data_IF_565360730521
#
_entry.id   IF_565360730521
#
_cell.length_a   1.000
_cell.length_b   1.000
_cell.length_c   1.000
_cell.angle_alpha   90.00
_cell.angle_beta   90.00
_cell.angle_gamma   90.00
#
_symmetry.space_group_name_H-M   'P 1'
#
loop_
_entity.id
_entity.type
_entity.pdbx_description
1 polymer ?
#
# COMPACT_ATOMS: atom_id res chain seq x y z
N UNK A 1 -5.32 31.09 11.78
CA UNK A 1 -4.45 32.52 11.58
C UNK A 1 -3.10 31.89 11.87
N UNK A 2 -2.46 30.79 11.62
CA UNK A 2 -1.33 30.14 11.30
C UNK A 2 -0.16 30.75 10.66
N UNK A 3 -0.49 31.77 9.68
CA UNK A 3 0.11 32.35 8.26
C UNK A 3 -0.17 33.62 8.44
N UNK A 4 -0.85 34.51 9.25
CA UNK A 4 -0.92 35.82 9.68
C UNK A 4 -1.82 36.22 8.27
N UNK A 5 -2.99 35.58 8.05
CA UNK A 5 -4.06 36.04 6.87
C UNK A 5 -4.75 36.63 7.59
N UNK A 6 -5.28 37.66 8.74
CA UNK A 6 -6.10 38.91 8.95
C UNK A 6 -7.26 38.77 8.01
N UNK A 7 -7.47 38.76 6.98
CA UNK A 7 -8.37 39.50 5.86
C UNK A 7 -8.54 38.32 5.02
N UNK A 8 -8.37 36.95 5.39
CA UNK A 8 -8.68 35.71 4.53
C UNK A 8 -9.74 35.10 4.77
N UNK A 9 -10.96 34.64 3.30
CA UNK A 9 -11.75 34.46 3.67
C UNK A 9 -12.20 33.19 2.79
N UNK A 10 -10.81 32.31 2.80
CA UNK A 10 -10.18 31.23 2.33
C UNK A 10 -11.12 30.21 3.90
N UNK A 11 -12.24 29.33 3.25
CA UNK A 11 -12.40 28.32 4.22
C UNK A 11 -11.56 27.43 4.41
N UNK A 12 -10.90 26.81 5.54
CA UNK A 12 -10.13 25.47 5.03
C UNK A 12 -11.34 24.22 5.57
N UNK A 13 -11.30 23.58 4.46
CA UNK A 13 -12.25 21.96 4.99
C UNK A 13 -11.34 20.87 4.77
N UNK A 14 -10.22 21.06 4.73
CA UNK A 14 -9.39 19.85 5.13
C UNK A 14 -8.59 19.62 6.40
N UNK A 15 -8.79 19.01 7.30
CA UNK A 15 -7.60 19.04 8.53
C UNK A 15 -6.58 18.88 8.24
N UNK A 16 -5.38 18.91 9.39
CA UNK A 16 -4.40 19.34 8.87
C UNK A 16 -4.25 17.70 9.40
N UNK A 17 -4.23 16.56 10.23
CA UNK A 17 -4.37 15.42 10.17
C UNK A 17 -5.74 14.99 10.51
N UNK A 18 -6.13 13.78 9.84
CA UNK A 18 -7.31 13.14 10.14
C UNK A 18 -6.44 11.31 10.17
N UNK A 19 -7.21 10.87 10.95
CA UNK A 19 -7.23 9.35 10.88
C UNK A 19 -8.37 8.64 10.50
N UNK A 20 -8.08 7.73 9.58
CA UNK A 20 -9.77 6.93 9.31
C UNK A 20 -9.44 5.49 9.36
N UNK A 21 -10.33 4.69 10.14
CA UNK A 21 -10.20 3.35 10.09
C UNK A 21 -11.50 2.45 9.38
N UNK A 22 -10.49 1.79 8.50
CA UNK A 22 -11.71 1.24 7.46
C UNK A 22 -11.66 -0.16 7.76
N UNK A 23 -13.05 -1.33 8.19
CA UNK A 23 -13.04 -2.26 7.82
C UNK A 23 -13.77 -3.01 6.74
N UNK A 24 -12.65 -3.76 6.46
CA UNK A 24 -13.17 -4.69 4.70
C UNK A 24 -14.42 -5.56 5.04
N UNK A 25 -14.78 -5.56 3.66
CA UNK A 25 -15.76 -7.08 4.16
C UNK A 25 -15.62 -8.14 4.53
N UNK A 26 -13.84 -8.50 3.99
CA UNK A 26 -13.36 -10.13 4.53
C UNK A 26 -12.45 -9.68 5.79
N UNK A 27 -12.59 -8.62 6.75
CA UNK A 27 -12.67 -8.50 8.17
C UNK A 27 -11.01 -7.91 8.10
N UNK A 28 -10.57 -7.62 7.18
CA UNK A 28 -9.37 -6.99 7.52
C UNK A 28 -9.27 -5.33 7.86
N UNK A 29 -9.10 -5.07 8.81
CA UNK A 29 -8.70 -3.32 9.28
C UNK A 29 -7.67 -2.54 7.95
N UNK A 30 -7.83 -1.53 7.66
CA UNK A 30 -7.42 -0.41 6.89
C UNK A 30 -7.37 1.10 7.71
N UNK A 31 -5.48 1.20 8.35
CA UNK A 31 -5.68 2.23 8.93
C UNK A 31 -4.68 3.32 8.25
N UNK A 32 -5.62 4.44 7.48
CA UNK A 32 -4.83 5.30 6.58
C UNK A 32 -4.86 7.13 7.63
N UNK A 33 -3.91 7.21 7.56
CA UNK A 33 -3.62 8.75 8.29
C UNK A 33 -2.92 9.60 7.40
N UNK A 34 -3.64 10.59 7.25
CA UNK A 34 -3.71 12.08 6.34
C UNK A 34 -3.12 12.78 7.19
N UNK A 35 -1.71 13.39 6.76
CA UNK A 35 -1.01 14.40 7.62
C UNK A 35 -0.01 15.36 6.12
N UNK A 36 -0.67 16.00 5.84
CA UNK A 36 0.18 16.89 4.94
C UNK A 36 1.13 18.27 5.86
N UNK A 37 0.69 18.78 6.65
CA UNK A 37 0.79 19.94 7.13
C UNK A 37 2.28 19.97 8.39
N UNK A 38 2.23 18.63 8.78
CA UNK A 38 2.88 18.91 10.63
C UNK A 38 4.31 18.59 10.19
N UNK A 39 5.43 19.08 10.36
CA UNK A 39 6.89 19.04 10.19
C UNK A 39 7.10 16.93 10.67
N UNK A 40 7.40 16.09 9.78
CA UNK A 40 7.43 15.06 10.67
C UNK A 40 8.90 14.14 9.23
N UNK A 41 9.72 13.19 9.51
CA UNK A 41 9.97 12.61 8.54
C UNK A 41 9.11 12.29 7.26
N UNK A 42 9.46 11.76 6.12
CA UNK A 42 9.00 11.35 5.51
C UNK A 42 8.48 9.81 5.62
N UNK A 43 7.30 9.54 5.17
CA UNK A 43 6.73 8.17 5.54
C UNK A 43 5.19 8.70 5.27
N UNK A 44 4.83 6.58 4.10
CA UNK A 44 3.61 6.94 3.42
C UNK A 44 2.94 5.72 4.54
N UNK A 45 3.41 5.49 5.31
CA UNK A 45 2.91 4.14 6.65
C UNK A 45 2.87 2.85 6.26
N UNK A 46 3.09 2.57 5.39
CA UNK A 46 3.58 1.05 4.75
C UNK A 46 3.98 0.35 5.81
N UNK A 47 2.96 -0.21 6.09
CA UNK A 47 2.74 -1.46 7.13
C UNK A 47 1.32 -2.47 6.89
N UNK A 48 2.42 -3.69 7.02
CA UNK A 48 1.58 -5.13 7.00
C UNK A 48 1.65 -5.87 7.95
N UNK A 49 0.87 -6.02 9.03
CA UNK A 49 0.54 -6.89 9.91
C UNK A 49 -0.69 -8.03 9.62
N UNK A 50 -0.11 -9.04 9.74
CA UNK A 50 -0.85 -10.70 9.70
C UNK A 50 -0.75 -11.79 10.50
N UNK A 51 -1.01 -12.92 10.16
CA UNK A 51 -0.78 -14.23 11.05
C UNK A 51 0.53 -14.16 11.32
N UNK A 52 1.43 -14.42 9.76
CA UNK A 52 2.24 -15.10 10.15
C UNK A 52 3.48 -14.23 10.04
N UNK A 53 3.29 -12.72 9.94
CA UNK A 53 4.61 -11.99 10.14
C UNK A 53 4.09 -10.04 9.97
N UNK A 54 5.09 -9.54 10.22
CA UNK A 54 4.75 -8.16 9.97
C UNK A 54 6.08 -7.65 8.99
N UNK A 55 5.39 -6.68 8.44
CA UNK A 55 6.29 -5.62 7.50
C UNK A 55 6.15 -4.31 7.20
N UNK A 56 6.91 -3.57 7.52
CA UNK A 56 7.50 -2.24 7.33
C UNK A 56 8.22 -1.47 6.66
N UNK A 57 7.60 -0.46 5.96
CA UNK A 57 8.61 0.21 5.17
C UNK A 57 9.07 1.69 5.57
N UNK A 58 8.47 2.07 6.31
CA UNK A 58 8.94 3.98 6.96
C UNK A 58 8.40 3.18 8.41
N UNK A 59 9.44 4.38 9.43
CA UNK A 59 11.09 5.55 8.35
C UNK A 59 11.97 4.18 8.42
N UNK A 60 11.87 2.92 9.03
CA UNK A 60 13.31 1.99 8.81
C UNK A 60 12.02 0.67 7.71
N UNK A 61 12.98 0.08 6.98
CA UNK A 61 12.39 -1.32 6.49
C UNK A 61 12.81 -2.46 6.98
N UNK A 62 11.97 -2.93 7.98
CA UNK A 62 11.77 -3.69 8.51
C UNK A 62 10.60 -5.19 8.46
N UNK A 63 11.37 -6.66 8.65
CA UNK A 63 10.15 -7.41 8.65
C UNK A 63 10.56 -8.62 9.82
N UNK A 64 9.00 -8.93 9.86
CA UNK A 64 9.29 -10.67 11.55
C UNK A 64 8.24 -11.48 11.26
N UNK A 65 9.12 -12.07 11.60
CA UNK A 65 7.99 -13.50 10.76
C UNK A 65 7.66 -14.57 12.65
N UNK A 66 6.90 -15.12 12.64
CA UNK A 66 6.30 -16.02 13.34
C UNK A 66 6.52 -17.34 13.35
N UNK A 67 7.82 -18.07 14.18
CA UNK A 67 8.37 -19.07 13.89
C UNK A 67 7.45 -20.40 13.53
N UNK A 68 6.45 -20.34 14.33
CA UNK A 68 5.43 -21.56 14.39
C UNK A 68 4.32 -21.44 12.99
N UNK A 69 4.13 -20.19 12.47
CA UNK A 69 3.54 -20.36 11.31
C UNK A 69 4.34 -20.47 9.48
N UNK A 70 5.46 -20.25 10.08
CA UNK A 70 6.66 -20.51 8.63
C UNK A 70 7.12 -21.59 8.95
N UNK A 71 7.34 -21.98 7.10
CA UNK A 71 8.22 -23.49 7.02
C UNK A 71 9.61 -22.43 7.32
N UNK A 72 10.71 -23.64 7.82
CA UNK A 72 12.21 -23.81 8.32
C UNK A 72 12.46 -23.67 6.82
N UNK A 73 11.94 -23.97 5.52
CA UNK A 73 13.00 -23.60 4.45
C UNK A 73 12.49 -22.39 3.51
N UNK A 74 11.05 -21.46 3.98
CA UNK A 74 10.90 -20.80 3.97
C UNK A 74 11.97 -19.38 3.96
N UNK A 75 12.25 -19.53 5.16
CA UNK A 75 13.09 -18.37 5.43
C UNK A 75 14.52 -18.80 6.38
N UNK A 76 15.58 -18.00 5.68
CA UNK A 76 16.81 -18.35 6.05
C UNK A 76 17.18 -18.48 7.31
N UNK A 77 17.85 -19.02 7.95
CA UNK A 77 18.10 -18.27 9.87
C UNK A 77 16.79 -18.52 10.57
N UNK A 78 16.09 -19.80 10.52
CA UNK A 78 14.82 -19.73 10.91
C UNK A 78 14.39 -20.05 11.89
N UNK A 79 15.63 -21.03 12.86
CA UNK A 79 15.84 -20.78 14.04
C UNK A 79 15.71 -19.76 14.89
N UNK A 80 16.69 -18.78 14.63
CA UNK A 80 16.83 -17.81 15.30
C UNK A 80 15.81 -16.83 14.95
N UNK A 81 14.32 -16.96 14.18
CA UNK A 81 13.52 -16.34 14.03
C UNK A 81 12.70 -15.66 15.48
N UNK A 82 12.61 -14.45 15.82
CA UNK A 82 11.83 -13.59 16.93
C UNK A 82 10.57 -13.08 16.36
N UNK A 83 9.39 -13.32 17.14
CA UNK A 83 8.27 -13.04 16.91
C UNK A 83 8.06 -11.40 17.53
N UNK A 84 8.65 -11.21 18.14
CA UNK A 84 8.87 -9.62 18.58
C UNK A 84 10.31 -8.73 18.48
N UNK A 85 11.07 -9.49 17.42
CA UNK A 85 12.60 -8.57 16.84
C UNK A 85 12.10 -8.77 15.41
N UNK A 86 12.62 -7.42 14.50
CA UNK A 86 13.00 -7.84 13.32
C UNK A 86 14.61 -8.73 12.75
N UNK A 87 14.16 -9.25 11.76
CA UNK A 87 15.00 -10.22 11.20
C UNK A 87 16.54 -9.35 10.95
N UNK A 88 17.39 -10.10 10.73
CA UNK A 88 18.46 -9.74 10.65
C UNK A 88 18.95 -8.94 9.01
N UNK A 89 19.90 -8.00 8.67
CA UNK A 89 20.14 -7.53 7.38
C UNK A 89 20.33 -8.64 6.37
N UNK A 90 21.35 -9.43 6.94
CA UNK A 90 21.61 -11.02 5.83
C UNK A 90 20.34 -11.83 5.10
N UNK A 91 19.73 -11.56 6.61
CA UNK A 91 17.74 -13.13 6.18
C UNK A 91 17.04 -11.84 5.66
N UNK A 92 17.23 -10.63 5.69
CA UNK A 92 16.19 -9.36 4.91
C UNK A 92 16.63 -9.52 3.46
N UNK A 93 18.35 -9.37 3.26
CA UNK A 93 18.69 -9.70 1.98
C UNK A 93 18.19 -10.72 0.90
N UNK A 94 18.64 -11.66 1.57
CA UNK A 94 17.99 -13.43 1.11
C UNK A 94 16.94 -13.24 0.58
N UNK A 95 15.84 -13.10 1.45
CA UNK A 95 14.55 -12.64 1.12
C UNK A 95 14.21 -12.17 -0.14
N UNK A 96 14.92 -10.89 -0.11
CA UNK A 96 14.32 -9.79 -1.00
C UNK A 96 15.39 -10.48 -2.17
N UNK A 97 16.18 -11.41 -2.59
CA UNK A 97 16.58 -12.16 -3.33
C UNK A 97 15.63 -12.95 -3.93
N UNK A 98 14.96 -13.59 -3.02
CA UNK A 98 14.25 -15.03 -3.19
C UNK A 98 12.85 -14.51 -3.67
N UNK A 99 12.34 -13.74 -3.06
CA UNK A 99 10.82 -13.07 -3.39
C UNK A 99 10.55 -11.92 -4.32
N UNK A 100 12.08 -11.24 -4.52
CA UNK A 100 12.01 -9.96 -5.67
C UNK A 100 11.04 -10.82 -6.50
N UNK A 101 9.81 -9.68 -7.00
CA UNK A 101 8.91 -9.39 -8.08
C UNK A 101 9.50 -9.85 -9.51
N UNK A 102 9.47 -10.61 -10.59
CA UNK A 102 9.56 -11.07 -11.64
C UNK A 102 9.95 -9.85 -12.18
N UNK A 103 9.03 -8.65 -12.50
CA UNK A 103 9.42 -8.02 -13.14
C UNK A 103 10.32 -6.76 -12.62
N UNK A 104 10.25 -6.78 -11.76
CA UNK A 104 11.85 -6.21 -10.71
C UNK A 104 12.83 -6.66 -11.64
N UNK A 105 13.51 -8.01 -12.03
CA UNK A 105 14.08 -9.12 -11.75
C UNK A 105 14.45 -8.35 -13.43
N UNK A 106 13.53 -8.51 -13.97
CA UNK A 106 13.42 -8.25 -16.14
C UNK A 106 13.72 -6.69 -15.80
N UNK A 107 13.18 -6.19 -15.32
CA UNK A 107 13.22 -4.53 -16.14
C UNK A 107 13.86 -3.41 -15.32
N UNK A 108 14.65 -3.78 -13.55
CA UNK A 108 15.12 -2.74 -12.64
C UNK A 108 15.94 -1.73 -13.71
N UNK A 109 17.08 -2.58 -14.28
CA UNK A 109 18.35 -1.94 -14.81
C UNK A 109 17.81 -0.69 -15.81
N UNK A 110 17.22 -0.85 -17.14
CA UNK A 110 16.68 -0.16 -17.85
C UNK A 110 15.69 0.48 -16.91
N UNK A 111 14.45 0.19 -15.78
CA UNK A 111 14.14 1.45 -14.97
C UNK A 111 15.01 2.18 -14.50
N UNK A 112 15.62 1.87 -13.80
CA UNK A 112 16.78 2.97 -13.11
C UNK A 112 17.35 3.68 -14.13
N UNK A 113 17.85 3.19 -15.23
CA UNK A 113 18.24 4.13 -16.22
C UNK A 113 17.23 5.10 -17.25
N UNK A 114 16.05 4.83 -17.08
CA UNK A 114 15.01 6.06 -17.53
C UNK A 114 14.43 6.60 -16.28
N UNK A 115 14.62 6.43 -15.30
CA UNK A 115 13.89 7.04 -14.04
C UNK A 115 12.82 7.10 -14.02
N UNK A 116 12.42 8.02 -13.32
CA UNK A 116 11.01 8.17 -12.51
C UNK A 116 11.17 7.40 -11.68
N UNK A 117 11.08 8.31 -10.31
CA UNK A 117 11.00 7.30 -9.05
C UNK A 117 11.49 6.83 -8.60
N UNK A 118 12.80 6.83 -9.09
CA UNK A 118 14.29 5.31 -9.31
C UNK A 118 13.38 4.28 -10.11
N UNK A 119 12.98 4.23 -10.86
CA UNK A 119 12.54 3.46 -11.96
C UNK A 119 10.80 3.34 -12.27
N UNK A 120 10.11 3.37 -10.88
CA UNK A 120 8.84 2.25 -10.56
C UNK A 120 7.70 3.75 -11.74
N UNK A 121 7.93 4.69 -12.09
CA UNK A 121 7.00 5.21 -13.28
C UNK A 121 7.17 4.62 -14.72
N UNK A 122 8.50 3.83 -15.00
CA UNK A 122 8.71 3.19 -15.95
C UNK A 122 8.40 1.73 -16.11
N UNK A 123 8.11 0.96 -14.73
CA UNK A 123 7.84 -0.24 -14.68
C UNK A 123 5.69 -0.05 -14.50
N UNK A 124 5.35 0.73 -14.27
CA UNK A 124 4.46 0.81 -14.53
C UNK A 124 3.24 0.93 -16.02
N UNK A 125 4.28 2.42 -16.73
CA UNK A 125 4.02 2.47 -17.72
C UNK A 125 3.91 1.52 -18.76
N UNK A 126 4.98 0.46 -18.46
CA UNK A 126 5.97 -0.71 -19.20
C UNK A 126 4.61 -1.45 -18.98
N UNK A 127 3.83 -1.67 -18.18
CA UNK A 127 2.93 -2.98 -17.16
C UNK A 127 1.39 -2.42 -18.80
N UNK A 128 1.14 -1.14 -18.57
CA UNK A 128 -0.16 -0.71 -18.89
C UNK A 128 0.31 -1.17 -20.65
N UNK A 129 1.36 -0.44 -21.12
CA UNK A 129 1.24 -0.34 -23.05
C UNK A 129 1.40 -2.06 -22.67
N UNK A 130 2.19 -3.05 -22.22
CA UNK A 130 1.66 -4.04 -22.24
C UNK A 130 1.03 -5.01 -22.34
N UNK A 131 -0.10 -4.86 -21.22
CA UNK A 131 -1.59 -4.96 -21.30
C UNK A 131 -2.43 -4.60 -22.33
N UNK A 132 -2.33 -3.46 -22.73
CA UNK A 132 -3.36 -2.82 -23.95
C UNK A 132 -2.62 -3.41 -25.06
N UNK A 133 -1.01 -3.80 -25.52
CA UNK A 133 -0.77 -4.30 -26.63
C UNK A 133 -1.30 -5.46 -27.03
N UNK A 134 -1.62 -6.39 -25.99
CA UNK A 134 -1.52 -7.69 -25.99
C UNK A 134 -2.95 -7.84 -25.69
N UNK A 135 -3.85 -7.39 -25.70
CA UNK A 135 -5.49 -7.59 -25.32
C UNK A 135 -5.62 -7.95 -24.11
N UNK A 136 -4.86 -8.04 -22.99
CA UNK A 136 -5.21 -8.15 -21.83
C UNK A 136 -5.35 -7.38 -20.41
N UNK A 137 -5.89 -7.97 -19.55
CA UNK A 137 -6.68 -6.93 -18.68
C UNK A 137 -5.82 -6.11 -17.63
N UNK A 138 -6.19 -4.84 -17.47
CA UNK A 138 -4.92 -3.89 -16.96
C UNK A 138 -4.86 -3.94 -15.58
N UNK A 139 -3.85 -4.24 -15.00
CA UNK A 139 -3.66 -3.80 -13.54
C UNK A 139 -4.49 -3.45 -12.64
N UNK A 140 -5.12 -2.28 -12.82
CA UNK A 140 -5.82 -1.53 -12.77
C UNK A 140 -6.95 -1.33 -13.19
N UNK A 141 -8.10 -0.85 -12.42
CA UNK A 141 -9.76 -0.57 -13.22
C UNK A 141 -9.82 0.65 -13.08
N UNK A 142 -11.23 0.69 -13.76
CA UNK A 142 -12.10 2.18 -13.16
C UNK A 142 -12.85 1.55 -11.89
N UNK A 143 -12.68 0.49 -11.49
CA UNK A 143 -13.29 0.64 -10.09
C UNK A 143 -12.43 0.48 -8.84
N UNK A 144 -11.02 0.05 -9.16
CA UNK A 144 -10.00 0.19 -8.00
C UNK A 144 -10.14 2.03 -8.24
N UNK A 145 -9.92 2.86 -8.79
CA UNK A 145 -10.14 3.92 -8.92
C UNK A 145 -11.18 4.85 -8.10
N UNK A 146 -12.29 3.94 -8.16
CA UNK A 146 -13.43 4.62 -7.74
C UNK A 146 -13.40 4.49 -6.14
N UNK A 147 -12.90 3.02 -5.99
CA UNK A 147 -13.03 2.73 -4.48
C UNK A 147 -11.98 3.58 -3.70
N UNK A 148 -10.79 3.77 -4.15
CA UNK A 148 -9.79 4.52 -3.32
C UNK A 148 -10.05 6.21 -3.65
N UNK A 149 -10.34 6.65 -4.96
CA UNK A 149 -11.24 8.00 -4.65
C UNK A 149 -11.93 8.44 -3.66
N UNK A 150 -13.13 7.45 -3.58
CA UNK A 150 -14.11 7.69 -2.87
C UNK A 150 -13.79 7.79 -1.18
N UNK A 151 -12.30 7.61 -0.82
CA UNK A 151 -12.08 7.28 0.68
C UNK A 151 -12.16 8.64 1.46
N UNK A 152 -11.60 9.70 0.48
CA UNK A 152 -11.51 10.99 1.41
C UNK A 152 -12.81 11.72 1.22
N UNK A 153 -13.89 11.65 0.28
CA UNK A 153 -15.24 11.88 0.86
C UNK A 153 -15.94 11.18 1.84
N UNK A 154 -15.75 9.98 1.99
CA UNK A 154 -16.60 8.96 3.12
C UNK A 154 -15.60 9.42 4.17
N UNK A 155 -14.60 10.18 4.54
CA UNK A 155 -13.67 10.13 5.64
C UNK A 155 -14.35 11.37 6.15
N UNK A 156 -14.80 12.71 5.12
CA UNK A 156 -15.42 14.20 5.44
C UNK A 156 -16.62 13.68 5.80
N UNK A 157 -17.50 13.23 5.41
CA UNK A 157 -18.69 12.48 5.43
C UNK A 157 -18.69 11.95 7.37
N UNK A 158 -17.54 10.99 7.49
CA UNK A 158 -17.87 10.25 9.07
C UNK A 158 -17.35 11.27 9.75
N UNK A 159 -17.05 12.11 9.89
CA UNK A 159 -16.55 13.52 10.54
C UNK A 159 -17.43 14.11 10.37
N UNK A 160 -18.43 14.99 9.92
CA UNK A 160 -19.38 15.98 9.78
C UNK A 160 -20.57 15.14 10.92
N UNK A 161 -20.54 14.30 10.61
CA UNK A 161 -21.13 13.01 11.31
C UNK A 161 -20.72 12.43 12.53
N UNK A 162 -20.27 13.47 12.93
CA UNK A 162 -19.54 12.85 14.70
C UNK A 162 -18.74 11.85 14.98
N UNK A 163 -18.06 11.47 13.71
CA UNK A 163 -17.32 10.35 13.31
C UNK A 163 -18.28 9.03 13.30
N UNK A 164 -19.30 8.76 12.47
CA UNK A 164 -20.55 8.01 12.38
C UNK A 164 -19.63 6.79 11.92
N UNK A 165 -19.40 5.44 11.79
CA UNK A 165 -19.63 4.78 10.17
C UNK A 165 -20.48 4.90 8.90
N UNK A 166 -19.66 5.14 8.01
CA UNK A 166 -19.96 5.26 6.71
C UNK A 166 -19.79 4.47 5.86
N UNK A 167 -20.95 3.61 4.87
CA UNK A 167 -20.79 2.29 4.11
C UNK A 167 -19.85 3.04 2.81
N UNK A 168 -18.70 2.01 2.60
CA UNK A 168 -18.02 2.01 1.19
C UNK A 168 -19.29 1.69 0.09
N UNK A 169 -19.52 2.47 -0.93
CA UNK A 169 -20.69 1.79 -2.20
C UNK A 169 -19.66 0.53 -2.76
N UNK A 170 -19.93 -0.11 -3.25
CA UNK A 170 -20.00 -1.27 -4.00
C UNK A 170 -20.38 -0.91 -5.37
N UNK A 171 -19.28 -0.42 -6.08
CA UNK A 171 -18.96 0.06 -7.51
C UNK A 171 -18.77 -1.19 -8.54
N UNK A 172 -19.03 -2.20 -7.57
CA UNK A 172 -18.67 -3.42 -8.44
C UNK A 172 -19.92 -4.21 -9.03
N UNK A 173 -20.93 -3.85 -7.93
CA UNK A 173 -22.32 -4.46 -7.83
C UNK A 173 -22.06 -5.78 -7.97
N UNK A 174 -21.32 -6.44 -6.72
CA UNK A 174 -20.87 -7.06 -6.38
C UNK A 174 -19.94 -8.34 -6.91
N UNK A 175 -18.89 -7.45 -8.07
CA UNK A 175 -18.72 -8.74 -8.88
C UNK A 175 -16.96 -8.47 -8.12
N UNK A 176 -16.34 -7.58 -7.14
CA UNK A 176 -15.34 -7.93 -6.54
C UNK A 176 -14.69 -9.45 -5.99
N UNK A 177 -16.06 -9.61 -5.36
CA UNK A 177 -16.08 -11.52 -5.19
C UNK A 177 -15.91 -12.26 -5.61
N UNK A 178 -15.54 -12.07 -7.27
CA UNK A 178 -15.24 -13.33 -8.46
C UNK A 178 -14.18 -12.85 -8.57
N UNK A 179 -13.58 -12.55 -8.16
CA UNK A 179 -11.76 -12.21 -8.22
C UNK A 179 -11.20 -12.96 -7.42
N UNK A 180 -10.32 -13.79 -7.94
CA UNK A 180 -9.71 -14.83 -7.24
C UNK A 180 -8.33 -14.62 -7.38
N UNK A 181 -7.45 -14.54 -6.25
CA UNK A 181 -5.74 -14.52 -6.43
C UNK A 181 -5.57 -13.11 -7.30
N UNK A 182 -4.59 -13.01 -7.40
CA UNK A 182 -3.33 -11.78 -7.87
C UNK A 182 -3.43 -12.33 -9.26
N UNK A 183 -4.01 -11.62 -9.86
CA UNK A 183 -3.68 -12.25 -11.66
C UNK A 183 -2.54 -11.17 -12.32
N UNK A 184 -2.07 -10.23 -11.40
CA UNK A 184 -0.82 -9.57 -12.18
C UNK A 184 0.32 -9.77 -11.46
N UNK A 185 0.71 -11.15 -10.63
CA UNK A 185 2.05 -11.22 -10.58
C UNK A 185 3.16 -11.56 -11.77
N UNK A 186 2.17 -11.98 -12.88
CA UNK A 186 3.39 -12.70 -14.25
C UNK A 186 3.88 -11.45 -15.05
N UNK A 187 5.33 -11.30 -15.24
CA UNK A 187 5.49 -10.16 -16.51
C UNK A 187 4.91 -10.21 -17.39
N UNK A 188 4.63 -11.27 -17.87
CA UNK A 188 4.05 -11.56 -19.16
C UNK A 188 3.14 -12.67 -19.11
#
# INVERSE_FOLDING_TARGET
RRYGLENDTVEFQNGDHTMTFIRTEKGKTIHIQHDVMNPRPYSRMYQLTGTHGYANKYPLEEYCFRPDQIKSDEVPDHENLNMHAAISAEVKEALMKKYKHPIHQELEETAKKVGGHGGMDYIMDYRLVYCLHNGLPLDMDVYDLAEWCCLAELTRISIENGNAPVAVPDFTRGSWNKIQGYRHALVK
#
